data_IF_636550963059
#
_entry.id   IF_636550963059
#
_cell.length_a   1.000
_cell.length_b   1.000
_cell.length_c   1.000
_cell.angle_alpha   90.00
_cell.angle_beta   90.00
_cell.angle_gamma   90.00
#
_symmetry.space_group_name_H-M   'P 1'
#
loop_
_entity.id
_entity.type
_entity.pdbx_description
1 polymer ?
#
# COMPACT_ATOMS: atom_id res chain seq x y z
N UNK A 1 9.66 -1.45 9.28
CA UNK A 1 9.52 0.01 8.15
C UNK A 1 8.14 0.53 8.98
N UNK A 2 7.24 0.28 9.17
CA UNK A 2 5.50 0.99 9.56
C UNK A 2 5.98 1.74 11.39
N UNK A 3 7.10 2.07 11.89
CA UNK A 3 7.92 2.44 13.13
C UNK A 3 8.69 2.97 12.63
N UNK A 4 9.35 3.51 11.54
CA UNK A 4 10.41 4.17 11.53
C UNK A 4 9.60 5.82 11.25
N UNK A 5 10.50 6.32 12.06
CA UNK A 5 9.99 8.13 12.05
C UNK A 5 10.70 8.53 10.30
N UNK A 6 10.19 9.76 9.97
CA UNK A 6 10.97 10.05 9.32
C UNK A 6 12.06 10.60 9.68
N UNK A 7 13.44 11.70 8.86
CA UNK A 7 14.67 12.09 8.84
C UNK A 7 13.83 13.38 9.17
N UNK A 8 12.89 13.68 9.25
CA UNK A 8 12.28 15.23 9.63
C UNK A 8 10.76 15.10 10.29
N UNK A 9 10.44 15.02 11.07
CA UNK A 9 9.38 14.82 11.15
C UNK A 9 8.44 16.04 11.34
N UNK A 10 8.91 17.51 11.00
CA UNK A 10 8.58 18.74 11.19
C UNK A 10 8.01 18.71 9.51
N UNK A 11 8.37 18.30 8.90
CA UNK A 11 8.11 18.24 7.43
C UNK A 11 7.27 16.85 6.68
N UNK A 12 7.42 15.82 7.20
CA UNK A 12 7.26 14.77 7.18
C UNK A 12 5.75 14.13 7.91
N UNK A 13 4.64 13.30 7.38
CA UNK A 13 4.24 12.66 8.15
C UNK A 13 4.90 10.93 8.25
N UNK A 14 4.80 10.92 9.98
CA UNK A 14 5.19 9.40 10.24
C UNK A 14 3.87 8.51 9.43
N UNK A 15 4.39 7.06 9.13
CA UNK A 15 3.01 6.14 8.61
C UNK A 15 1.93 5.94 9.34
N UNK A 16 2.26 6.54 10.82
CA UNK A 16 1.34 5.86 11.52
C UNK A 16 0.24 7.08 11.73
N UNK A 17 0.82 8.27 11.78
CA UNK A 17 0.26 9.77 11.72
C UNK A 17 -0.99 9.60 9.95
N UNK A 18 -0.08 9.47 9.57
CA UNK A 18 -0.59 9.13 7.79
C UNK A 18 -2.14 8.10 7.68
N UNK A 19 -1.86 6.86 8.60
CA UNK A 19 -3.00 6.16 8.77
C UNK A 19 -3.95 6.98 9.10
N UNK A 20 -3.78 7.24 10.70
CA UNK A 20 -5.05 7.99 11.40
C UNK A 20 -5.33 9.14 10.59
N UNK A 21 -4.72 9.97 10.39
CA UNK A 21 -4.89 11.42 9.81
C UNK A 21 -6.46 10.55 8.42
N UNK A 22 -5.87 9.78 7.78
CA UNK A 22 -6.84 9.19 6.86
C UNK A 22 -7.97 8.91 7.55
N UNK A 23 -7.78 7.97 8.39
CA UNK A 23 -9.10 7.49 8.74
C UNK A 23 -9.67 8.60 9.57
N UNK A 24 -9.63 9.74 10.09
CA UNK A 24 -10.52 10.87 10.54
C UNK A 24 -10.23 12.13 9.75
N UNK A 25 -9.93 11.52 8.90
CA UNK A 25 -10.31 12.74 7.64
C UNK A 25 -9.87 14.11 7.75
N UNK A 26 -8.60 14.01 8.81
CA UNK A 26 -8.06 15.18 8.54
C UNK A 26 -6.67 15.31 7.43
N UNK A 27 -6.33 16.82 7.28
CA UNK A 27 -5.56 17.06 6.09
C UNK A 27 -4.56 17.59 7.20
N UNK A 28 -3.29 17.48 6.17
CA UNK A 28 -1.97 18.35 7.00
C UNK A 28 -1.46 18.89 6.00
N UNK A 29 -0.41 19.27 5.94
CA UNK A 29 0.76 20.49 4.84
C UNK A 29 1.90 19.67 4.99
N UNK A 30 2.10 18.97 5.85
CA UNK A 30 3.55 17.51 6.07
C UNK A 30 3.38 16.79 4.64
N UNK A 31 4.52 16.76 4.22
CA UNK A 31 4.13 15.31 3.38
C UNK A 31 3.95 14.22 3.76
N UNK A 32 3.12 13.74 2.57
CA UNK A 32 2.32 12.21 3.05
C UNK A 32 3.31 11.14 2.43
N UNK A 33 3.68 9.89 3.08
CA UNK A 33 4.37 8.91 2.86
C UNK A 33 3.28 8.70 1.30
N UNK A 34 2.41 8.21 1.20
CA UNK A 34 2.01 8.52 -0.23
C UNK A 34 2.34 9.03 -1.13
N UNK A 35 2.88 10.45 -1.12
CA UNK A 35 2.77 11.61 -1.46
C UNK A 35 4.33 11.58 -2.18
N UNK A 36 5.47 11.05 -1.09
CA UNK A 36 6.62 11.05 -1.67
C UNK A 36 6.87 9.30 -2.44
N UNK A 37 5.59 8.38 -2.12
CA UNK A 37 5.64 7.20 -3.04
C UNK A 37 5.66 7.52 -4.24
N UNK A 38 3.99 8.24 -4.86
CA UNK A 38 4.07 8.60 -6.35
C UNK A 38 5.23 9.47 -6.51
N UNK A 39 5.96 10.43 -6.31
CA UNK A 39 6.91 10.82 -6.68
C UNK A 39 8.36 10.04 -6.99
N UNK A 40 8.60 9.15 -6.22
CA UNK A 40 9.39 7.61 -6.21
C UNK A 40 9.25 7.22 -7.23
N UNK A 41 7.69 6.88 -7.36
CA UNK A 41 7.17 5.67 -8.59
C UNK A 41 7.42 6.36 -9.89
N UNK A 42 7.30 7.19 -9.78
CA UNK A 42 7.29 8.41 -11.17
C UNK A 42 9.17 8.61 -11.34
N UNK A 43 9.74 8.85 -10.92
CA UNK A 43 11.29 9.18 -10.99
C UNK A 43 12.01 7.84 -11.50
N UNK A 44 10.99 6.45 -10.68
CA UNK A 44 11.80 5.37 -11.07
C UNK A 44 11.87 5.15 -12.41
N UNK A 45 10.09 5.30 -12.95
CA UNK A 45 9.83 5.03 -14.46
C UNK A 45 10.47 5.75 -15.38
N UNK A 46 10.56 7.44 -14.50
CA UNK A 46 11.52 7.92 -16.33
C UNK A 46 12.70 7.81 -15.85
N UNK A 47 13.40 7.39 -14.66
CA UNK A 47 14.76 7.03 -14.95
C UNK A 47 15.22 5.59 -15.51
N UNK A 48 13.62 4.80 -15.69
CA UNK A 48 13.92 3.66 -16.60
C UNK A 48 14.08 3.54 -17.63
N UNK A 49 12.85 4.28 -18.17
CA UNK A 49 13.02 5.10 -19.75
C UNK A 49 14.35 5.62 -20.09
N UNK A 50 14.65 6.63 -19.84
CA UNK A 50 15.65 7.65 -19.99
C UNK A 50 16.47 6.48 -20.23
N UNK A 51 16.97 5.60 -19.18
CA UNK A 51 18.09 4.02 -19.02
C UNK A 51 17.86 3.78 -20.69
N UNK A 52 16.83 3.12 -20.67
CA UNK A 52 16.60 2.40 -22.17
C UNK A 52 16.64 3.30 -23.48
N UNK A 53 16.12 4.16 -23.68
CA UNK A 53 16.82 5.42 -24.70
C UNK A 53 17.74 5.65 -24.75
N UNK A 54 18.51 5.88 -23.65
CA UNK A 54 19.95 5.79 -23.94
C UNK A 54 21.13 4.48 -24.36
N UNK A 55 20.40 3.40 -23.78
CA UNK A 55 21.15 2.15 -24.44
C UNK A 55 20.39 1.95 -25.98
N UNK A 56 19.59 2.80 -26.49
CA UNK A 56 19.35 2.53 -27.92
C UNK A 56 20.56 3.25 -29.03
N UNK A 57 20.69 4.64 -28.21
CA UNK A 57 21.09 5.78 -28.81
C UNK A 57 23.06 5.89 -28.88
N UNK A 58 23.55 5.23 -27.93
CA UNK A 58 24.74 5.21 -27.80
C UNK A 58 25.84 4.58 -28.61
N UNK A 59 25.02 3.72 -29.45
CA UNK A 59 26.41 3.00 -30.92
C UNK A 59 27.48 2.32 -30.35
N UNK A 60 28.20 3.31 -31.57
CA UNK A 60 29.64 2.67 -30.90
C UNK A 60 30.52 3.74 -30.28
N UNK A 61 30.06 4.30 -29.59
CA UNK A 61 30.47 5.48 -28.10
C UNK A 61 30.37 4.66 -26.80
N UNK A 62 30.26 3.86 -26.62
CA UNK A 62 30.01 2.62 -25.20
C UNK A 62 31.27 2.52 -25.42
N UNK A 63 31.45 2.37 -23.99
CA UNK A 63 32.80 2.38 -23.16
C UNK A 63 31.85 1.98 -21.45
N UNK A 64 32.72 1.70 -20.71
CA UNK A 64 33.20 1.23 -19.64
C UNK A 64 32.19 2.24 -18.51
N UNK A 65 32.32 3.10 -18.65
CA UNK A 65 31.57 4.26 -17.66
C UNK A 65 30.62 4.54 -18.06
N UNK A 66 30.24 4.33 -19.37
CA UNK A 66 28.74 3.66 -20.50
C UNK A 66 27.90 2.78 -19.12
N UNK A 67 28.85 1.92 -19.09
CA UNK A 67 27.98 0.87 -18.46
C UNK A 67 27.89 0.79 -17.23
N UNK A 68 29.02 1.06 -16.77
CA UNK A 68 28.65 1.57 -14.84
C UNK A 68 27.48 1.99 -14.65
N UNK A 69 27.59 3.34 -15.15
CA UNK A 69 26.62 4.41 -14.99
C UNK A 69 24.98 4.12 -15.47
N UNK A 70 25.01 3.26 -16.08
CA UNK A 70 23.95 2.35 -16.77
C UNK A 70 23.25 1.69 -15.37
N UNK A 71 24.33 1.02 -14.96
CA UNK A 71 23.83 0.21 -13.84
C UNK A 71 23.86 1.00 -12.38
N UNK A 72 24.16 2.09 -12.16
CA UNK A 72 23.62 3.04 -11.07
C UNK A 72 22.16 3.76 -11.05
N UNK A 73 22.12 3.91 -12.29
CA UNK A 73 20.82 4.90 -12.32
C UNK A 73 19.69 3.34 -12.45
N UNK A 74 19.81 2.36 -12.93
CA UNK A 74 18.85 1.41 -12.73
C UNK A 74 18.87 0.87 -11.41
N UNK A 75 19.91 1.02 -10.29
CA UNK A 75 20.26 0.38 -8.84
C UNK A 75 19.31 1.65 -8.53
N UNK A 76 19.44 2.60 -8.67
CA UNK A 76 18.50 3.88 -7.80
C UNK A 76 17.16 3.87 -8.41
N UNK A 77 17.16 4.25 -9.65
CA UNK A 77 15.61 3.69 -9.91
C UNK A 77 14.80 2.61 -9.36
N UNK A 78 15.27 1.36 -9.48
CA UNK A 78 14.85 0.43 -8.54
C UNK A 78 14.58 0.64 -7.18
N UNK A 79 15.71 1.47 -6.31
CA UNK A 79 15.68 1.73 -5.16
C UNK A 79 14.52 2.44 -4.33
N UNK A 80 14.51 3.44 -5.43
CA UNK A 80 13.20 4.45 -5.40
C UNK A 80 11.80 3.70 -5.38
N UNK A 81 11.59 2.73 -6.78
CA UNK A 81 10.23 2.12 -6.74
C UNK A 81 10.14 0.64 -5.30
N UNK A 82 10.92 0.66 -4.55
CA UNK A 82 11.27 -0.13 -3.92
C UNK A 82 10.50 0.94 -2.86
N UNK A 83 11.07 1.52 -2.25
CA UNK A 83 10.57 2.78 -0.90
C UNK A 83 9.43 3.29 -1.71
N UNK A 84 8.57 3.01 -2.47
CA UNK A 84 7.37 3.24 -3.47
C UNK A 84 6.32 2.97 -2.32
N UNK A 85 6.56 1.39 -3.07
CA UNK A 85 6.36 0.31 -2.74
C UNK A 85 5.82 -0.35 -0.52
N UNK A 86 7.48 0.15 -0.58
CA UNK A 86 7.86 0.09 1.15
C UNK A 86 6.59 0.91 2.05
N UNK A 87 6.46 2.18 1.22
CA UNK A 87 5.72 3.00 1.80
C UNK A 87 4.19 2.77 2.02
N UNK A 88 3.61 2.49 0.96
CA UNK A 88 2.29 1.78 0.56
C UNK A 88 2.06 0.99 1.64
N UNK A 89 3.01 -0.35 1.72
CA UNK A 89 2.68 -0.92 2.94
C UNK A 89 2.80 -1.31 4.15
N UNK A 90 3.52 -0.14 4.63
CA UNK A 90 3.42 0.30 5.94
C UNK A 90 2.35 1.00 6.28
N UNK A 91 1.43 1.99 5.65
CA UNK A 91 0.80 3.13 5.93
C UNK A 91 -0.69 1.90 5.89
N UNK A 92 -0.55 0.97 4.69
CA UNK A 92 -1.87 -0.11 4.71
C UNK A 92 -1.70 -1.19 6.24
N UNK A 93 -0.99 -1.22 6.10
CA UNK A 93 -0.39 -2.11 7.73
C UNK A 93 -0.85 -1.35 8.88
N UNK A 94 -0.58 -0.41 9.04
CA UNK A 94 -0.98 0.39 10.05
C UNK A 94 -2.49 0.88 10.24
N UNK A 95 -3.02 1.18 9.20
CA UNK A 95 -4.39 1.51 8.54
C UNK A 95 -5.12 -0.16 9.38
N UNK A 96 -4.72 -1.18 8.58
CA UNK A 96 -5.20 -2.18 9.32
C UNK A 96 -5.00 -3.08 11.33
N UNK A 97 -3.64 -2.14 11.59
CA UNK A 97 -3.69 -2.07 12.75
C UNK A 97 -5.04 -1.25 13.74
N UNK A 98 -5.56 -0.12 13.14
CA UNK A 98 -6.34 0.89 13.73
C UNK A 98 -7.57 0.35 13.20
N UNK A 99 -8.00 -0.33 12.67
CA UNK A 99 -9.07 -0.84 12.30
C UNK A 99 -9.64 -2.30 11.63
N UNK A 100 -8.92 -3.64 12.20
CA UNK A 100 -9.14 -4.76 11.75
C UNK A 100 -9.44 -4.86 10.73
N UNK A 101 -9.19 -3.71 9.45
CA UNK A 101 -9.83 -4.42 8.30
C UNK A 101 -8.56 -5.06 7.53
N UNK A 102 -9.37 -6.54 6.57
CA UNK A 102 -8.50 -7.27 6.29
C UNK A 102 -7.99 -6.82 5.10
N UNK A 103 -9.32 -6.21 4.48
CA UNK A 103 -8.70 -5.31 3.03
C UNK A 103 -7.32 -4.82 2.95
N UNK A 104 -7.20 -3.81 4.27
CA UNK A 104 -5.70 -3.08 4.31
C UNK A 104 -4.55 -3.82 4.61
N UNK A 105 -4.75 -5.23 5.40
CA UNK A 105 -3.70 -6.42 5.37
C UNK A 105 -3.48 -6.64 4.32
N UNK A 106 -4.71 -7.15 3.20
CA UNK A 106 -4.59 -7.66 2.13
C UNK A 106 -3.35 -6.43 1.07
N UNK A 107 -3.87 -5.58 0.99
CA UNK A 107 -2.52 -4.22 0.30
C UNK A 107 -1.65 -4.12 0.70
N UNK A 108 -1.51 -4.49 2.01
CA UNK A 108 -0.34 -4.45 2.84
C UNK A 108 0.90 -5.29 2.29
N UNK A 109 0.65 -6.82 2.22
CA UNK A 109 1.13 -8.45 1.44
C UNK A 109 0.92 -7.70 0.63
N UNK A 110 0.11 -6.96 -0.32
CA UNK A 110 0.42 -6.57 -2.03
C UNK A 110 1.45 -5.99 -2.56
N UNK A 111 1.59 -4.57 -1.63
CA UNK A 111 2.54 -3.96 -1.57
C UNK A 111 4.04 -3.88 -1.37
N UNK A 112 4.39 -5.18 -0.41
CA UNK A 112 5.34 -5.59 0.03
C UNK A 112 6.05 -6.67 -0.92
N UNK A 113 4.90 -7.35 -1.28
CA UNK A 113 5.73 -8.09 -2.78
C UNK A 113 6.03 -7.22 -3.78
N UNK A 114 5.33 -6.56 -4.05
CA UNK A 114 6.04 -5.57 -4.95
C UNK A 114 7.61 -4.49 -4.68
N UNK A 115 7.23 -4.24 -3.78
CA UNK A 115 8.57 -3.69 -2.95
C UNK A 115 9.65 -4.79 -3.14
N UNK A 116 9.60 -6.27 -2.67
CA UNK A 116 10.45 -6.69 -2.73
C UNK A 116 10.55 -7.12 -4.29
N UNK A 117 10.09 -7.50 -5.02
CA UNK A 117 10.13 -7.44 -6.54
C UNK A 117 11.18 -6.30 -7.02
N UNK A 118 10.78 -5.13 -6.93
CA UNK A 118 11.51 -3.80 -7.21
C UNK A 118 12.87 -4.31 -6.33
N UNK A 119 13.16 -4.61 -5.49
CA UNK A 119 14.29 -5.24 -4.85
C UNK A 119 15.27 -6.27 -5.64
N UNK A 120 14.29 -7.10 -5.76
CA UNK A 120 14.96 -8.12 -6.52
C UNK A 120 15.99 -7.51 -7.59
N UNK A 121 15.11 -6.62 -8.60
CA UNK A 121 15.63 -5.90 -9.69
C UNK A 121 16.73 -5.03 -9.60
N UNK A 122 16.49 -4.52 -8.70
CA UNK A 122 17.76 -3.70 -7.98
C UNK A 122 19.29 -4.63 -8.00
N UNK A 123 19.37 -5.69 -6.88
CA UNK A 123 20.02 -7.04 -7.38
C UNK A 123 20.35 -7.33 -8.44
N UNK A 124 19.96 -7.67 -9.19
CA UNK A 124 20.04 -7.90 -10.78
C UNK A 124 20.47 -7.09 -11.49
N UNK A 125 20.23 -5.92 -11.39
CA UNK A 125 20.91 -4.88 -12.19
C UNK A 125 22.21 -4.55 -11.36
N UNK A 126 22.19 -4.88 -10.35
CA UNK A 126 24.13 -4.76 -9.39
C UNK A 126 25.17 -5.74 -10.28
N UNK A 127 24.29 -7.25 -10.21
CA UNK A 127 25.44 -7.65 -10.78
C UNK A 127 26.29 -8.17 -10.06
N UNK A 128 27.50 -8.64 -10.86
CA UNK A 128 29.11 -8.63 -10.82
C UNK A 128 30.05 -7.27 -10.73
N UNK A 129 29.01 -6.35 -10.82
CA UNK A 129 29.80 -4.96 -10.96
C UNK A 129 30.11 -4.06 -9.73
N UNK A 130 29.42 -4.97 -8.40
CA UNK A 130 29.62 -4.40 -7.05
C UNK A 130 30.18 -5.54 -6.07
N UNK A 131 30.96 -4.44 -5.36
CA UNK A 131 31.78 -5.95 -4.25
C UNK A 131 30.76 -6.64 -3.83
N UNK A 132 30.77 -7.68 -3.14
CA UNK A 132 29.98 -8.69 -2.46
C UNK A 132 29.75 -8.28 -1.05
N UNK A 133 31.18 -7.23 -0.36
CA UNK A 133 30.57 -6.59 0.98
C UNK A 133 30.90 -4.87 0.00
N UNK A 134 29.68 -4.47 0.53
CA UNK A 134 29.93 -2.91 0.05
C UNK A 134 29.98 -2.20 1.63
N UNK A 135 30.73 -1.58 1.86
CA UNK A 135 31.15 -0.81 3.64
C UNK A 135 30.43 0.15 2.97
N UNK A 136 28.57 0.58 3.68
CA UNK A 136 27.88 1.56 3.64
C UNK A 136 28.19 1.97 5.11
N UNK A 137 28.66 1.80 6.33
CA UNK A 137 28.99 1.94 7.38
C UNK A 137 29.79 1.23 8.50
N UNK A 138 29.46 1.39 9.48
CA UNK A 138 29.99 0.34 10.60
C UNK A 138 29.38 -1.24 10.49
N UNK A 139 30.06 -2.45 10.21
CA UNK A 139 29.34 -3.76 9.89
C UNK A 139 29.09 -3.99 11.10
N UNK A 140 29.17 -3.74 12.20
CA UNK A 140 28.63 -3.91 13.72
C UNK A 140 27.23 -3.39 13.94
N UNK A 141 26.84 -2.17 13.01
CA UNK A 141 25.33 -1.75 12.48
C UNK A 141 24.91 -2.21 11.48
N UNK A 142 25.32 -3.50 10.77
CA UNK A 142 24.75 -4.29 10.08
C UNK A 142 24.85 -3.29 8.34
N UNK A 143 25.31 -2.04 8.67
CA UNK A 143 25.53 -1.31 7.52
C UNK A 143 26.75 -1.56 6.27
N UNK A 144 27.21 -2.99 6.47
CA UNK A 144 28.36 -3.51 5.00
C UNK A 144 27.39 -4.58 4.70
N UNK A 145 28.11 -5.74 3.88
CA UNK A 145 27.39 -6.73 2.88
C UNK A 145 27.02 -6.30 1.73
N UNK A 146 25.98 -7.64 1.25
CA UNK A 146 25.71 -7.17 -0.32
C UNK A 146 24.02 -7.15 -0.25
N UNK A 147 23.38 -6.05 -0.88
CA UNK A 147 22.26 -5.76 -1.61
C UNK A 147 21.01 -7.39 -1.37
N UNK A 148 21.69 -8.15 -2.47
CA UNK A 148 21.39 -9.54 -2.25
C UNK A 148 20.68 -10.39 -0.47
N UNK A 149 21.28 -9.53 0.40
CA UNK A 149 21.26 -10.18 2.05
C UNK A 149 20.48 -9.69 2.53
N UNK A 150 19.56 -8.47 2.21
CA UNK A 150 18.48 -7.81 2.34
C UNK A 150 17.34 -8.23 1.83
N UNK A 151 17.01 -8.97 1.12
CA UNK A 151 16.12 -9.99 0.40
C UNK A 151 15.75 -11.06 1.44
N UNK A 152 16.73 -11.84 1.83
CA UNK A 152 16.72 -13.08 3.14
C UNK A 152 15.68 -11.77 4.08
N UNK A 153 16.08 -10.81 4.68
CA UNK A 153 15.06 -10.20 5.55
C UNK A 153 13.81 -9.91 4.97
N UNK A 154 13.73 -9.36 4.35
CA UNK A 154 12.47 -8.56 3.19
C UNK A 154 11.66 -9.85 3.57
N UNK A 155 11.58 -11.25 3.05
CA UNK A 155 11.13 -12.03 2.38
C UNK A 155 10.49 -13.01 3.74
N UNK A 156 11.27 -12.76 4.62
CA UNK A 156 11.04 -13.45 6.35
C UNK A 156 9.74 -12.20 6.57
N UNK A 157 10.12 -10.68 6.53
CA UNK A 157 9.28 -9.91 7.10
C UNK A 157 7.10 -10.36 5.92
N UNK A 158 7.20 -10.52 4.53
CA UNK A 158 6.47 -10.77 4.30
C UNK A 158 5.39 -12.03 4.70
N UNK A 159 6.64 -12.66 4.70
CA UNK A 159 5.99 -14.49 5.54
C UNK A 159 4.72 -14.04 6.77
N UNK A 160 5.51 -12.80 7.58
CA UNK A 160 5.12 -12.84 9.03
C UNK A 160 3.53 -11.74 8.63
N UNK A 161 3.41 -10.80 7.53
CA UNK A 161 2.41 -10.51 7.13
C UNK A 161 1.50 -11.63 6.57
N UNK A 162 1.53 -12.33 6.03
CA UNK A 162 0.98 -13.36 5.48
C UNK A 162 0.64 -14.49 6.34
N UNK A 163 1.16 -14.94 7.13
CA UNK A 163 0.99 -15.78 8.53
C UNK A 163 -0.09 -14.71 9.54
N UNK A 164 0.10 -13.35 9.85
CA UNK A 164 -0.96 -12.80 10.31
C UNK A 164 -2.20 -12.64 9.53
N UNK A 165 -1.88 -12.91 8.41
CA UNK A 165 -3.44 -12.00 7.27
C UNK A 165 -4.11 -13.66 7.60
N UNK A 166 -3.60 -14.95 7.56
CA UNK A 166 -3.79 -16.50 7.32
C UNK A 166 -4.40 -16.67 9.19
N UNK A 167 -4.21 -16.44 9.89
CA UNK A 167 -4.43 -16.67 11.34
C UNK A 167 -5.53 -15.73 11.95
N UNK A 168 -5.55 -14.26 11.39
CA UNK A 168 -6.29 -13.23 11.63
C UNK A 168 -7.65 -13.95 11.59
N UNK A 169 -8.68 -13.14 12.54
CA UNK A 169 -10.29 -13.54 12.50
C UNK A 169 -10.93 -12.01 12.87
N UNK A 170 -11.34 -11.84 12.58
CA UNK A 170 -12.35 -10.53 12.96
C UNK A 170 -12.73 -10.44 14.03
N UNK A 171 -12.86 -10.01 15.75
CA UNK A 171 -13.50 -10.22 16.94
C UNK A 171 -14.34 -9.63 16.83
N UNK A 172 -15.89 -10.44 17.15
CA UNK A 172 -17.27 -9.93 17.17
C UNK A 172 -17.81 -9.22 18.71
N UNK A 173 -17.97 -8.48 19.56
CA UNK A 173 -18.38 -8.31 20.33
C UNK A 173 -19.54 -7.68 20.89
N UNK A 174 -20.01 -8.35 21.40
CA UNK A 174 -22.06 -8.43 21.12
C UNK A 174 -22.66 -8.87 20.51
N UNK A 175 -23.75 -8.65 20.06
CA UNK A 175 -24.73 -9.30 19.17
C UNK A 175 -25.30 -9.31 17.61
N UNK A 176 -24.61 -7.58 17.38
CA UNK A 176 -24.56 -7.00 16.06
C UNK A 176 -23.26 -7.62 15.24
N UNK A 177 -23.24 -7.09 13.62
CA UNK A 177 -22.58 -7.18 12.96
C UNK A 177 -21.42 -6.20 13.41
N UNK A 178 -19.81 -6.66 12.98
CA UNK A 178 -18.81 -6.28 13.13
C UNK A 178 -18.39 -5.45 11.97
N UNK A 179 -18.19 -4.40 11.51
CA UNK A 179 -18.14 -3.66 9.93
C UNK A 179 -16.35 -3.10 10.19
N UNK A 180 -15.51 -2.82 9.91
CA UNK A 180 -14.26 -3.02 10.11
C UNK A 180 -14.27 -2.33 8.30
N UNK A 181 -13.73 -0.73 8.21
CA UNK A 181 -13.65 0.15 6.74
C UNK A 181 -12.15 0.61 6.67
N UNK A 182 -12.05 0.43 5.99
CA UNK A 182 -11.15 1.97 5.65
C UNK A 182 -11.85 3.12 4.80
N UNK A 183 -11.68 4.06 5.38
CA UNK A 183 -12.82 5.29 4.67
C UNK A 183 -12.21 5.59 3.49
N UNK A 184 -13.10 6.02 2.19
CA UNK A 184 -12.29 6.71 1.40
C UNK A 184 -12.83 8.29 1.25
N UNK A 185 -11.73 8.91 1.46
CA UNK A 185 -11.95 10.13 1.60
C UNK A 185 -11.56 11.08 0.12
N UNK A 186 -11.01 10.51 -0.34
CA UNK A 186 -10.46 10.91 -2.02
C UNK A 186 -10.39 10.26 -3.57
N UNK A 187 -11.36 10.39 -4.31
CA UNK A 187 -11.29 9.60 -5.44
C UNK A 187 -11.16 10.43 -6.80
N UNK A 188 -11.27 10.22 -7.84
CA UNK A 188 -11.07 10.89 -8.87
C UNK A 188 -12.66 11.08 -9.36
N UNK A 189 -13.11 11.59 -9.83
CA UNK A 189 -14.49 11.93 -10.68
C UNK A 189 -14.75 11.06 -11.61
N UNK A 190 -15.97 10.50 -11.95
CA UNK A 190 -15.87 8.91 -13.23
C UNK A 190 -15.51 7.87 -12.75
N UNK A 191 -14.03 7.96 -11.89
CA UNK A 191 -14.06 6.26 -11.75
C UNK A 191 -15.05 5.87 -10.67
N UNK A 192 -15.16 4.27 -11.00
CA UNK A 192 -16.39 3.66 -9.85
C UNK A 192 -15.41 3.63 -8.61
N UNK A 193 -16.10 3.93 -7.48
CA UNK A 193 -15.38 3.65 -6.15
C UNK A 193 -16.16 1.94 -5.56
N UNK A 194 -14.78 1.96 -5.61
CA UNK A 194 -14.67 0.39 -4.91
C UNK A 194 -14.74 0.29 -3.43
N UNK A 195 -16.05 0.09 -3.11
CA UNK A 195 -16.04 -0.03 -1.61
C UNK A 195 -15.95 -0.98 -1.38
N UNK A 196 -14.87 -1.43 -0.40
CA UNK A 196 -15.00 -2.74 0.37
C UNK A 196 -14.96 -2.59 2.08
N UNK A 197 -15.32 -4.08 2.85
CA UNK A 197 -15.12 -4.36 4.02
C UNK A 197 -15.08 -5.42 4.54
N UNK A 198 -14.81 -5.34 5.69
CA UNK A 198 -14.44 -6.71 6.78
C UNK A 198 -15.91 -6.84 7.35
N UNK A 199 -16.19 -7.98 7.47
CA UNK A 199 -17.59 -8.01 7.93
C UNK A 199 -18.02 -9.55 8.53
N UNK A 200 -18.26 -9.56 9.72
CA UNK A 200 -18.38 -10.70 10.78
C UNK A 200 -19.42 -10.90 11.69
N UNK A 201 -19.92 -11.65 12.10
CA UNK A 201 -21.26 -11.79 13.12
C UNK A 201 -20.93 -12.79 13.75
N UNK A 202 -21.87 -13.48 14.88
CA UNK A 202 -21.87 -14.12 15.64
C UNK A 202 -23.02 -15.44 14.76
N UNK A 203 -24.14 -14.96 14.04
CA UNK A 203 -25.09 -15.22 13.14
C UNK A 203 -24.56 -15.00 11.73
N UNK A 204 -25.03 -16.13 11.17
CA UNK A 204 -24.70 -15.78 9.48
C UNK A 204 -24.96 -14.33 8.92
N UNK A 205 -24.10 -14.05 7.97
CA UNK A 205 -24.53 -12.69 7.44
C UNK A 205 -25.80 -12.89 6.63
N UNK A 206 -26.97 -12.06 6.78
CA UNK A 206 -28.42 -12.01 5.71
C UNK A 206 -27.61 -11.34 4.75
N UNK A 207 -27.24 -9.74 4.84
CA UNK A 207 -26.67 -8.73 3.59
C UNK A 207 -25.88 -8.11 4.16
N UNK A 208 -24.74 -7.23 2.74
CA UNK A 208 -24.36 -6.43 3.29
C UNK A 208 -24.45 -5.13 2.43
N UNK A 209 -24.72 -4.38 2.55
CA UNK A 209 -25.09 -2.90 1.72
C UNK A 209 -24.48 -2.00 1.88
N UNK A 210 -24.10 -1.06 0.65
CA UNK A 210 -23.39 0.87 1.06
C UNK A 210 -24.59 1.46 0.44
N UNK A 211 -25.17 2.25 1.53
CA UNK A 211 -25.80 3.51 0.95
C UNK A 211 -25.04 4.46 1.00
N UNK A 212 -25.48 5.08 -0.79
CA UNK A 212 -24.73 6.33 -0.99
C UNK A 212 -25.30 7.35 -1.57
N UNK A 213 -24.96 8.75 -1.12
CA UNK A 213 -25.71 10.00 -1.44
C UNK A 213 -25.16 11.19 -0.95
N UNK A 214 -26.10 12.36 -1.80
CA UNK A 214 -25.28 13.73 -1.37
C UNK A 214 -26.38 14.63 -0.01
N UNK A 215 -25.59 15.09 0.82
CA UNK A 215 -26.73 15.72 1.90
C UNK A 215 -26.98 14.90 2.71
N UNK A 216 -28.10 15.67 3.31
CA UNK A 216 -28.99 14.64 4.30
C UNK A 216 -30.34 14.41 3.35
N UNK A 217 -30.18 13.91 1.66
CA UNK A 217 -30.97 13.24 0.87
C UNK A 217 -31.41 11.72 1.37
N UNK A 218 -32.28 11.30 0.32
CA UNK A 218 -32.42 10.37 0.14
C UNK A 218 -31.29 9.19 -0.76
N UNK A 219 -30.86 8.29 0.46
CA UNK A 219 -29.87 7.58 -0.25
C UNK A 219 -30.28 6.50 -0.80
N UNK A 220 -29.27 5.82 -2.27
CA UNK A 220 -29.21 4.94 -2.93
C UNK A 220 -28.52 4.25 -2.24
N UNK A 221 -28.80 2.60 -2.79
CA UNK A 221 -28.53 1.06 -1.69
C UNK A 221 -27.59 0.76 -2.90
N UNK A 222 -26.28 -0.16 -2.71
CA UNK A 222 -25.93 -1.07 -4.07
C UNK A 222 -25.23 -2.28 -2.60
N UNK A 223 -25.84 -3.20 -3.16
CA UNK A 223 -25.49 -4.63 -2.35
C UNK A 223 -24.29 -5.09 -2.77
N UNK A 224 -23.20 -5.05 -1.78
CA UNK A 224 -22.02 -5.72 -1.38
C UNK A 224 -22.01 -7.71 -1.43
N UNK A 225 -20.90 -7.76 -2.31
CA UNK A 225 -20.89 -9.43 -2.15
C UNK A 225 -20.10 -9.68 -1.71
N UNK A 226 -19.51 -10.90 -0.95
CA UNK A 226 -19.23 -11.34 -0.24
C UNK A 226 -18.08 -12.34 -1.68
N UNK A 227 -16.87 -11.82 -1.47
CA UNK A 227 -15.54 -12.84 -2.33
C UNK A 227 -15.17 -13.12 -2.22
N UNK A 228 -14.84 -13.17 -0.31
CA UNK A 228 -13.60 -14.00 0.49
C UNK A 228 -14.48 -14.09 1.54
N UNK A 229 -13.93 -15.03 2.55
CA UNK A 229 -14.34 -15.20 4.06
C UNK A 229 -14.27 -13.75 4.77
N UNK A 230 -15.46 -13.26 5.46
CA UNK A 230 -15.41 -11.82 6.09
C UNK A 230 -14.90 -10.55 4.89
N UNK A 231 -14.63 -10.76 3.69
CA UNK A 231 -14.62 -9.72 2.62
C UNK A 231 -15.48 -9.82 1.56
N UNK A 232 -16.54 -8.35 1.99
CA UNK A 232 -17.09 -8.09 0.77
C UNK A 232 -17.20 -6.61 0.24
N UNK A 233 -17.61 -6.59 -0.98
CA UNK A 233 -17.09 -5.46 -1.99
C UNK A 233 -18.33 -4.99 -2.55
N UNK A 234 -18.36 -3.60 -3.48
CA UNK A 234 -19.44 -3.00 -4.04
C UNK A 234 -18.45 -1.93 -5.24
N UNK A 235 -19.05 -1.81 -6.05
CA UNK A 235 -18.54 -0.86 -6.74
C UNK A 235 -19.73 0.49 -6.79
N UNK A 236 -19.74 1.36 -6.12
CA UNK A 236 -20.18 2.89 -6.47
C UNK A 236 -20.03 3.30 -8.05
N UNK A 237 -21.24 3.45 -9.21
CA UNK A 237 -20.88 3.78 -10.41
C UNK A 237 -20.10 5.13 -10.40
N UNK A 238 -19.27 5.13 -11.26
CA UNK A 238 -18.39 6.62 -11.55
C UNK A 238 -19.26 7.67 -11.57
N UNK A 239 -20.66 7.40 -12.58
CA UNK A 239 -21.75 8.53 -12.94
C UNK A 239 -22.21 8.94 -11.62
N UNK A 240 -21.88 8.31 -10.02
CA UNK A 240 -22.51 8.68 -9.04
C UNK A 240 -21.68 9.52 -8.06
N UNK A 241 -20.35 9.58 -8.44
CA UNK A 241 -19.30 9.91 -7.76
C UNK A 241 -18.91 11.57 -8.45
N UNK A 242 -19.62 12.52 -7.13
CA UNK A 242 -19.71 13.53 -7.72
C UNK A 242 -18.99 14.55 -6.16
N UNK A 243 -18.52 15.98 -6.13
CA UNK A 243 -18.00 16.17 -4.81
C UNK A 243 -19.49 16.31 -4.10
N UNK A 244 -19.37 15.84 -2.71
CA UNK A 244 -20.46 16.00 -1.49
C UNK A 244 -20.71 14.50 -1.65
N UNK A 245 -20.45 13.48 -2.31
CA UNK A 245 -20.34 12.28 -2.07
C UNK A 245 -20.68 11.73 -0.70
N UNK A 246 -21.44 11.16 0.23
CA UNK A 246 -21.53 10.57 1.42
C UNK A 246 -21.93 9.12 1.38
N UNK A 247 -21.42 8.40 1.99
CA UNK A 247 -21.46 6.49 1.96
C UNK A 247 -21.69 6.02 3.65
N UNK A 248 -22.15 5.35 3.49
CA UNK A 248 -22.17 4.08 4.61
C UNK A 248 -22.19 3.01 4.93
N UNK A 249 -21.82 1.89 5.55
CA UNK A 249 -22.29 0.28 5.68
C UNK A 249 -23.05 0.03 6.26
N UNK A 250 -23.50 -0.94 5.82
CA UNK A 250 -24.91 -1.60 6.67
C UNK A 250 -24.73 -3.04 6.32
N UNK A 251 -24.74 -3.69 7.58
CA UNK A 251 -24.35 -5.48 7.24
C UNK A 251 -26.22 -5.64 8.38
N UNK A 252 -26.60 -6.81 8.41
CA UNK A 252 -27.60 -7.42 9.00
C UNK A 252 -27.46 -9.03 8.81
N UNK A 253 -27.48 -9.54 10.54
CA UNK A 253 -27.29 -10.81 10.05
C UNK A 253 -28.45 -11.64 10.18
N UNK A 254 -29.11 -12.69 9.98
CA UNK A 254 -30.15 -13.93 9.79
C UNK A 254 -30.74 -13.72 10.63
N UNK A 255 -30.92 -13.25 11.98
CA UNK A 255 -31.30 -13.26 13.31
C UNK A 255 -32.15 -11.34 13.26
N UNK A 256 -31.72 -10.54 12.45
CA UNK A 256 -32.28 -9.37 12.35
C UNK A 256 -31.67 -8.32 13.20
N UNK A 257 -30.03 -8.47 13.91
CA UNK A 257 -29.14 -7.92 13.97
C UNK A 257 -28.56 -6.61 13.44
N UNK A 258 -28.25 -5.57 13.30
CA UNK A 258 -27.62 -4.34 12.67
C UNK A 258 -27.31 -3.17 13.01
#
# INVERSE_FOLDING_TARGET
>A
YARALPSDTQQFLSIDEAASYQLEGKESARIWPQQSSRWFAEVSRDVLDLVEQAQERIGRKKNKEFDSTLVDLKILANLALYHSHRANAGVSWALFKHRNDINALDDAIGQETRAIAAWEKLVEAAGDVYNDNLMMGREGAGLSGHWRDELVKLRKGLEKLQLQRKSFRPTVTGDKPLISHVPIRKTVPTVGLAVRATVSSKEPIANVKVAYGYGQGKYKYAEMKQIKPYIYRTLIPGSQIKEGLDYFIEAVDETGNR
#
